data_IF_066448138357
#
_entry.id   IF_066448138357
#
_cell.length_a   1.000
_cell.length_b   1.000
_cell.length_c   1.000
_cell.angle_alpha   90.00
_cell.angle_beta   90.00
_cell.angle_gamma   90.00
#
_symmetry.space_group_name_H-M   'P 1'
#
loop_
_entity.id
_entity.type
_entity.pdbx_description
1 polymer ?
#
# COMPACT_ATOMS: atom_id res chain seq x y z
N UNK A 1 11.36 -17.00 14.62
CA UNK A 1 9.79 -15.92 14.09
C UNK A 1 8.97 -17.02 14.74
N UNK A 2 7.68 -16.68 15.29
CA UNK A 2 6.96 -17.08 15.20
C UNK A 2 6.16 -17.79 14.10
N UNK A 3 5.52 -19.07 14.64
CA UNK A 3 4.71 -19.69 13.17
C UNK A 3 3.36 -18.50 12.74
N UNK A 4 3.11 -18.35 11.57
CA UNK A 4 2.63 -17.39 10.53
C UNK A 4 1.85 -17.97 9.64
N UNK A 5 1.05 -17.43 9.35
CA UNK A 5 0.08 -17.04 8.13
C UNK A 5 0.02 -15.82 7.67
N UNK A 6 0.50 -15.80 6.21
CA UNK A 6 1.45 -15.05 5.46
C UNK A 6 0.24 -14.54 4.03
N UNK A 7 0.12 -13.15 4.41
CA UNK A 7 -0.36 -12.40 3.67
C UNK A 7 0.05 -12.31 2.31
N UNK A 8 0.21 -12.34 0.90
CA UNK A 8 0.70 -12.53 -0.30
C UNK A 8 0.16 -11.36 -1.57
N UNK A 9 1.01 -10.31 -1.63
CA UNK A 9 0.15 -9.50 -2.38
C UNK A 9 1.39 -8.38 -2.63
N UNK A 10 1.30 -7.20 -3.42
CA UNK A 10 2.12 -6.15 -3.41
C UNK A 10 1.57 -4.81 -2.70
N UNK A 11 0.14 -5.33 -2.50
CA UNK A 11 -0.10 -3.89 -1.28
C UNK A 11 0.14 -2.61 -1.91
N UNK A 12 0.59 -1.82 -2.78
CA UNK A 12 0.80 -0.69 -2.89
C UNK A 12 -0.49 0.57 -2.66
N UNK A 13 -1.58 0.30 -2.57
CA UNK A 13 -2.89 0.56 -2.42
C UNK A 13 -3.60 0.67 -1.26
N UNK A 14 -3.40 -0.85 -0.87
CA UNK A 14 -4.40 -1.18 0.28
C UNK A 14 -5.63 -1.12 0.43
N UNK A 15 -5.73 -1.17 -1.00
CA UNK A 15 -7.78 -1.33 -0.81
C UNK A 15 -8.68 -2.29 -0.86
N UNK A 16 -9.92 -2.13 -0.90
CA UNK A 16 -10.79 -2.63 -0.42
C UNK A 16 -10.41 -4.46 -0.22
N UNK A 17 -10.32 -4.78 -1.61
CA UNK A 17 -9.81 -6.18 -1.95
C UNK A 17 -8.42 -6.56 -1.23
N UNK A 18 -7.78 -5.73 -0.96
CA UNK A 18 -6.27 -5.98 0.04
C UNK A 18 -6.91 -6.15 1.32
N UNK A 19 -8.03 -5.42 1.98
CA UNK A 19 -8.45 -5.43 3.07
C UNK A 19 -9.06 -6.87 3.47
N UNK A 20 -10.03 -7.45 1.98
CA UNK A 20 -10.24 -8.90 2.61
C UNK A 20 -8.97 -9.68 3.04
N UNK A 21 -8.11 -9.50 1.98
CA UNK A 21 -6.85 -10.73 2.10
C UNK A 21 -6.56 -10.28 3.46
N UNK A 22 -6.25 -8.95 4.12
CA UNK A 22 -5.71 -8.89 5.47
C UNK A 22 -7.00 -9.33 6.84
N UNK A 23 -7.96 -9.26 6.60
CA UNK A 23 -8.88 -9.92 7.53
C UNK A 23 -8.71 -11.21 7.18
N UNK A 24 -9.12 -11.91 6.22
CA UNK A 24 -8.84 -13.68 6.14
C UNK A 24 -7.29 -14.06 6.61
N UNK A 25 -6.45 -13.39 6.54
CA UNK A 25 -5.37 -13.61 7.53
C UNK A 25 -4.96 -13.31 8.95
N UNK A 26 -5.73 -12.99 9.10
CA UNK A 26 -5.68 -12.66 10.81
C UNK A 26 -6.78 -13.94 11.15
N UNK A 27 -8.13 -14.29 10.72
CA UNK A 27 -8.81 -14.95 10.53
C UNK A 27 -8.71 -16.65 10.28
N UNK A 28 -7.69 -16.64 9.10
CA UNK A 28 -6.94 -18.00 9.31
C UNK A 28 -5.95 -18.40 10.45
N UNK A 29 -5.39 -17.44 10.94
CA UNK A 29 -4.09 -17.55 11.87
C UNK A 29 -4.74 -17.84 13.21
N UNK A 30 -5.93 -17.42 13.44
CA UNK A 30 -6.59 -18.15 14.96
C UNK A 30 -6.68 -19.57 14.37
N UNK A 31 -7.31 -19.77 13.45
CA UNK A 31 -7.76 -21.34 13.25
C UNK A 31 -5.85 -22.75 13.49
N UNK A 32 -4.83 -21.78 12.93
CA UNK A 32 -3.41 -22.53 12.84
C UNK A 32 -2.99 -21.77 13.74
N UNK A 33 -3.71 -21.09 14.99
CA UNK A 33 -2.45 -21.22 16.31
C UNK A 33 -1.54 -20.12 15.76
N UNK A 34 -1.22 -19.71 14.77
CA UNK A 34 -0.23 -18.37 14.49
C UNK A 34 -0.87 -17.50 14.21
N UNK A 35 0.71 -16.22 13.90
CA UNK A 35 0.50 -14.67 14.27
C UNK A 35 -0.03 -14.42 12.76
N UNK A 36 -1.18 -13.56 12.23
CA UNK A 36 -1.32 -13.05 11.16
C UNK A 36 0.35 -12.39 10.63
N UNK A 37 0.65 -12.51 9.35
CA UNK A 37 1.97 -11.55 9.09
C UNK A 37 1.75 -11.14 7.32
N UNK A 38 2.12 -9.97 7.41
CA UNK A 38 2.39 -10.20 5.74
C UNK A 38 3.67 -9.98 4.54
N UNK A 39 3.82 -10.26 3.79
CA UNK A 39 4.97 -10.09 2.58
C UNK A 39 4.85 -8.36 2.14
N UNK A 40 5.59 -7.83 2.50
CA UNK A 40 5.78 -5.93 2.29
C UNK A 40 7.18 -6.41 1.57
N UNK A 41 6.80 -5.74 -0.23
CA UNK A 41 8.01 -5.10 -1.11
C UNK A 41 8.28 -3.71 -0.66
N UNK A 42 9.48 -3.80 -0.62
CA UNK A 42 10.31 -2.20 -0.19
C UNK A 42 10.79 -1.88 -1.92
N UNK A 43 10.34 -0.67 -2.13
CA UNK A 43 10.19 -0.74 -3.38
C UNK A 43 9.11 -0.44 -4.60
N UNK A 44 9.35 0.54 -5.64
CA UNK A 44 7.93 0.33 -6.71
C UNK A 44 8.50 -0.48 -7.75
N UNK A 45 8.08 -1.87 -8.03
CA UNK A 45 7.90 -2.72 -9.07
C UNK A 45 8.41 -1.81 -10.49
N UNK A 46 7.61 -1.09 -10.30
CA UNK A 46 7.49 -0.30 -11.70
C UNK A 46 9.53 0.38 -12.20
N UNK A 47 9.65 0.90 -11.24
CA UNK A 47 11.04 1.06 -11.52
C UNK A 47 11.85 0.14 -12.58
N UNK A 48 11.74 -0.82 -12.15
CA UNK A 48 12.42 -1.90 -13.36
C UNK A 48 11.81 -1.81 -14.70
N UNK A 49 10.48 -1.77 -14.90
CA UNK A 49 10.17 -1.72 -16.51
C UNK A 49 10.28 0.31 -16.51
N UNK A 50 11.19 1.23 -15.92
CA UNK A 50 10.86 2.50 -16.23
C UNK A 50 9.75 3.19 -16.71
N UNK A 51 8.73 2.15 -15.94
CA UNK A 51 7.11 3.20 -16.10
C UNK A 51 6.99 3.58 -14.92
N UNK A 52 7.65 3.50 -13.65
CA UNK A 52 7.41 4.35 -12.67
C UNK A 52 6.43 5.44 -12.11
N UNK A 53 4.63 5.74 -11.67
CA UNK A 53 3.96 6.64 -11.59
C UNK A 53 4.06 6.87 -10.36
N UNK A 54 5.30 6.56 -9.38
CA UNK A 54 5.32 6.47 -7.72
C UNK A 54 4.36 5.38 -6.81
N UNK A 55 4.95 5.23 -5.94
CA UNK A 55 3.71 4.85 -5.18
C UNK A 55 2.68 5.08 -4.63
N UNK A 56 1.17 4.90 -3.85
CA UNK A 56 0.30 5.33 -3.51
C UNK A 56 0.65 5.41 -2.11
N UNK A 57 0.49 4.40 -1.25
CA UNK A 57 1.84 4.36 -0.07
C UNK A 57 2.98 3.86 0.20
N UNK A 58 3.86 4.53 0.85
CA UNK A 58 5.21 4.01 0.98
C UNK A 58 5.11 2.43 1.83
N UNK A 59 6.50 2.44 2.07
CA UNK A 59 6.84 1.08 2.32
C UNK A 59 6.32 1.53 4.16
N UNK A 60 6.92 2.66 4.70
CA UNK A 60 6.41 2.81 6.26
C UNK A 60 5.15 3.04 6.32
N UNK A 61 4.15 3.77 5.37
CA UNK A 61 3.13 4.12 5.28
C UNK A 61 2.07 2.94 5.53
N UNK A 62 2.74 1.90 4.69
CA UNK A 62 1.92 0.31 4.40
C UNK A 62 1.92 -0.81 5.68
N UNK A 63 3.73 -0.33 6.61
CA UNK A 63 3.76 -0.51 8.03
C UNK A 63 2.91 -0.47 9.12
N UNK A 64 2.73 0.99 8.89
CA UNK A 64 1.48 1.17 9.70
C UNK A 64 0.11 1.12 9.71
N UNK A 65 -0.38 1.00 8.12
CA UNK A 65 -1.28 0.45 7.78
C UNK A 65 -1.79 -0.76 7.91
N UNK A 66 -1.01 -1.86 8.10
CA UNK A 66 -0.76 -2.92 8.12
C UNK A 66 -1.16 -3.42 10.19
N UNK A 67 0.04 -2.46 10.84
CA UNK A 67 -0.09 -2.98 12.44
C UNK A 67 -1.77 -2.09 12.50
N UNK A 68 -2.16 -1.57 12.02
CA UNK A 68 -3.48 -0.63 12.71
C UNK A 68 -4.63 -1.62 12.35
N UNK A 69 -4.24 -2.15 11.39
CA UNK A 69 -5.00 -3.54 10.69
C UNK A 69 -5.42 -5.18 11.33
N UNK A 70 -4.27 -5.41 12.51
CA UNK A 70 -4.37 -5.91 13.42
C UNK A 70 -3.06 -7.15 13.27
N UNK A 71 -2.12 -6.68 11.61
CA UNK A 71 -1.18 -7.35 11.63
C UNK A 71 -0.50 -7.26 12.30
N UNK A 72 0.59 -8.39 12.71
CA UNK A 72 1.80 -8.69 13.77
C UNK A 72 3.23 -8.60 13.53
N UNK A 73 3.05 -9.41 12.27
CA UNK A 73 4.46 -9.45 11.92
C UNK A 73 4.73 -9.40 10.47
N UNK A 74 5.93 -8.46 9.77
CA UNK A 74 5.53 -8.04 8.52
C UNK A 74 7.55 -8.68 7.81
N UNK A 75 6.35 -9.38 6.78
CA UNK A 75 7.82 -9.90 6.43
C UNK A 75 8.35 -8.97 5.07
N UNK A 76 9.68 -8.27 5.08
CA UNK A 76 10.27 -7.72 4.17
C UNK A 76 11.19 -8.03 3.59
N UNK A 77 10.87 -7.70 2.28
CA UNK A 77 11.85 -8.11 1.03
C UNK A 77 12.41 -6.33 0.38
N UNK A 78 12.98 -6.35 0.35
CA UNK A 78 13.78 -5.26 -1.15
C UNK A 78 13.74 -5.54 -2.07
N UNK A 79 13.19 -5.00 -3.13
CA UNK A 79 12.98 -5.37 -4.35
C UNK A 79 14.17 -4.70 -5.24
N UNK A 80 15.15 -6.01 -5.41
CA UNK A 80 16.09 -6.06 -6.46
C UNK A 80 16.06 -6.80 -7.79
N UNK A 81 16.93 -7.30 -8.68
CA UNK A 81 17.37 -7.64 -10.02
C UNK A 81 16.91 -9.46 -9.04
N UNK A 82 18.03 -9.67 -7.82
CA UNK A 82 18.11 -10.72 -7.82
C UNK A 82 16.78 -11.18 -7.27
N UNK A 83 15.84 -10.30 -6.55
CA UNK A 83 14.89 -10.89 -5.92
C UNK A 83 14.10 -11.19 -6.95
N UNK A 84 13.74 -10.19 -8.36
CA UNK A 84 12.45 -10.86 -9.38
C UNK A 84 13.37 -11.86 -9.87
N UNK A 85 14.44 -12.01 -10.21
CA UNK A 85 15.13 -13.65 -10.61
C UNK A 85 14.67 -14.44 -10.16
N UNK A 86 14.38 -14.79 -8.89
CA UNK A 86 13.79 -15.90 -7.94
C UNK A 86 12.88 -17.06 -8.61
N UNK A 87 13.24 -18.31 -9.31
CA UNK A 87 11.59 -19.32 -9.28
C UNK A 87 10.88 -19.22 -8.47
N UNK A 88 10.02 -19.05 -9.08
CA UNK A 88 7.71 -19.57 -8.05
C UNK A 88 9.20 -20.93 -6.56
N UNK A 89 9.52 -21.91 -7.32
CA UNK A 89 9.96 -22.98 -5.97
C UNK A 89 10.56 -22.10 -5.02
N UNK A 90 11.60 -21.21 -4.97
CA UNK A 90 13.33 -20.74 -4.61
C UNK A 90 12.20 -19.71 -3.21
N UNK A 91 11.31 -18.78 -4.42
CA UNK A 91 10.11 -17.80 -3.51
C UNK A 91 9.54 -18.67 -2.32
N UNK A 92 8.68 -19.95 -2.52
CA UNK A 92 7.68 -20.39 -1.88
C UNK A 92 8.75 -20.79 -0.41
N UNK A 93 9.76 -21.57 -1.15
CA UNK A 93 10.56 -22.07 -0.05
C UNK A 93 11.36 -21.06 0.97
N UNK A 94 11.93 -20.15 0.54
CA UNK A 94 12.26 -19.56 1.45
C UNK A 94 11.25 -18.76 2.08
N UNK A 95 10.14 -18.11 1.79
CA UNK A 95 9.26 -18.24 2.77
C UNK A 95 8.50 -19.32 3.80
N UNK A 96 8.38 -20.43 3.52
CA UNK A 96 8.49 -21.44 4.34
C UNK A 96 9.32 -21.61 5.67
N UNK A 97 10.66 -21.37 5.21
CA UNK A 97 11.59 -22.27 5.70
C UNK A 97 12.21 -20.98 6.45
N UNK A 98 12.45 -20.04 5.85
CA UNK A 98 12.96 -19.15 7.28
C UNK A 98 12.24 -18.24 7.88
N UNK A 99 10.69 -17.98 7.25
CA UNK A 99 9.68 -17.67 8.11
C UNK A 99 8.61 -18.07 8.97
N UNK A 100 8.90 -19.52 8.73
CA UNK A 100 8.30 -20.57 9.38
C UNK A 100 6.29 -20.57 9.14
N UNK A 101 6.32 -20.24 7.92
CA UNK A 101 4.97 -19.97 7.24
C UNK A 101 4.00 -20.96 7.15
N UNK A 102 3.15 -20.68 8.28
CA UNK A 102 2.13 -22.28 8.12
C UNK A 102 0.69 -22.60 7.20
N UNK A 103 0.81 -21.17 6.39
CA UNK A 103 0.00 -21.07 5.28
C UNK A 103 -0.04 -19.98 4.90
N UNK A 104 -0.43 -19.42 3.75
CA UNK A 104 -1.06 -18.46 2.55
C UNK A 104 -2.35 -17.84 2.84
N UNK A 105 -2.65 -16.76 2.38
CA UNK A 105 -3.65 -15.90 1.83
C UNK A 105 -3.14 -14.70 0.97
N UNK A 106 -3.87 -15.03 -0.66
CA UNK A 106 -3.68 -14.46 -1.43
C UNK A 106 -5.15 -13.84 -2.50
N UNK A 107 -5.06 -12.55 -3.14
CA UNK A 107 -5.55 -13.16 -4.09
C UNK A 107 -6.03 -14.26 -5.25
N UNK A 108 -7.17 -13.89 -5.79
CA UNK A 108 -7.20 -15.03 -7.50
C UNK A 108 -6.30 -14.79 -8.49
N UNK A 109 -5.57 -13.30 -8.47
CA UNK A 109 -4.59 -13.52 -9.68
C UNK A 109 -3.06 -13.19 -9.04
N UNK A 110 -3.04 -13.53 -8.10
CA UNK A 110 -1.67 -13.58 -7.53
C UNK A 110 -0.99 -14.61 -8.11
N UNK A 111 0.19 -13.58 -8.66
CA UNK A 111 1.06 -14.07 -9.13
C UNK A 111 2.94 -13.95 -8.78
N UNK A 112 4.08 -14.58 -9.05
CA UNK A 112 4.86 -14.69 -7.92
C UNK A 112 6.56 -15.34 -9.25
N UNK A 113 7.49 -15.22 -8.52
CA UNK A 113 8.69 -15.93 -9.11
C UNK A 113 8.75 -15.28 -10.23
N UNK A 114 10.22 -15.72 -10.98
CA UNK A 114 10.71 -15.20 -12.08
C UNK A 114 9.29 -15.10 -13.41
N UNK A 115 9.32 -13.40 -14.19
CA UNK A 115 8.65 -13.47 -15.10
C UNK A 115 7.03 -13.68 -14.33
N UNK A 116 6.70 -13.87 -13.34
CA UNK A 116 5.15 -13.87 -13.13
C UNK A 116 4.99 -15.72 -13.35
N UNK A 117 5.85 -17.17 -13.07
CA UNK A 117 5.65 -18.08 -13.57
C UNK A 117 5.07 -18.59 -12.47
N UNK A 118 4.42 -18.33 -11.59
CA UNK A 118 4.27 -18.95 -10.14
C UNK A 118 2.86 -18.54 -10.05
N UNK A 119 1.55 -19.34 -9.97
CA UNK A 119 0.27 -18.37 -10.08
C UNK A 119 -0.75 -19.20 -8.88
N UNK A 120 -1.83 -18.57 -8.35
CA UNK A 120 -2.64 -19.82 -7.34
C UNK A 120 -2.39 -20.95 -7.52
N UNK A 121 -2.64 -21.62 -8.86
CA UNK A 121 -3.03 -23.53 -8.77
C UNK A 121 -1.77 -24.13 -8.71
N UNK A 122 -0.39 -23.16 -8.76
CA UNK A 122 0.96 -23.54 -8.46
C UNK A 122 1.13 -23.51 -6.85
N UNK A 123 0.73 -22.56 -6.51
CA UNK A 123 0.39 -22.38 -4.57
C UNK A 123 -0.80 -23.06 -4.14
N UNK A 124 -1.68 -23.68 -4.90
CA UNK A 124 -2.16 -24.89 -4.00
C UNK A 124 -1.81 -26.38 -4.08
N UNK A 125 -1.41 -26.50 -4.95
CA UNK A 125 -0.39 -28.06 -5.23
C UNK A 125 0.58 -27.57 -3.84
N UNK A 126 1.38 -26.74 -4.22
CA UNK A 126 2.57 -26.63 -3.17
C UNK A 126 2.06 -26.25 -1.40
N UNK A 127 0.92 -25.89 -1.23
CA UNK A 127 0.34 -25.93 0.03
C UNK A 127 0.32 -27.36 0.16
N UNK A 128 -0.79 -28.08 -0.66
CA UNK A 128 -1.33 -29.53 -0.45
C UNK A 128 0.22 -30.57 -0.65
N UNK A 129 0.78 -30.20 -1.21
CA UNK A 129 2.18 -31.00 -1.15
C UNK A 129 2.99 -30.63 0.77
N UNK A 130 2.76 -29.54 1.25
CA UNK A 130 3.84 -29.16 2.06
C UNK A 130 2.79 -28.90 3.55
N UNK A 131 1.47 -29.39 3.73
CA UNK A 131 0.56 -29.47 4.62
C UNK A 131 0.35 -28.13 5.06
N UNK A 132 0.72 -26.54 4.20
CA UNK A 132 0.13 -25.52 4.60
C UNK A 132 -1.48 -25.47 4.10
N UNK A 133 -1.66 -24.42 4.94
CA UNK A 133 -2.83 -23.65 4.78
C UNK A 133 -2.72 -22.91 3.84
N UNK A 134 -3.82 -22.54 2.97
CA UNK A 134 -4.55 -21.65 1.94
C UNK A 134 -5.65 -21.24 2.07
N UNK A 135 -5.87 -19.45 1.63
CA UNK A 135 -7.18 -19.06 1.45
C UNK A 135 -7.07 -18.10 0.33
N UNK A 136 -7.81 -18.57 -0.99
CA UNK A 136 -7.70 -17.39 -2.16
C UNK A 136 -9.07 -16.88 -1.62
N UNK A 137 -8.65 -15.46 -1.65
CA UNK A 137 -10.02 -14.30 -1.94
C UNK A 137 -10.03 -13.58 -3.34
N UNK A 138 -11.43 -13.98 -3.82
CA UNK A 138 -12.13 -13.81 -5.01
C UNK A 138 -12.07 -12.34 -5.58
N UNK A 139 -12.14 -11.62 -6.50
CA UNK A 139 -12.04 -10.71 -7.03
C UNK A 139 -13.24 -9.39 -6.32
N UNK A 140 -12.90 -8.35 -5.57
CA UNK A 140 -13.79 -7.48 -5.21
C UNK A 140 -14.43 -6.23 -6.28
N UNK A 141 -15.35 -6.17 -6.20
CA UNK A 141 -15.99 -4.98 -7.54
C UNK A 141 -16.15 -4.02 -6.55
N UNK A 142 -16.11 -2.90 -7.18
CA UNK A 142 -17.11 -1.40 -6.76
C UNK A 142 -17.46 -0.86 -7.41
N UNK A 143 -18.53 -0.50 -7.67
CA UNK A 143 -19.60 0.14 -8.84
C UNK A 143 -19.47 -0.54 -10.48
N UNK A 144 -19.98 -2.48 -9.82
CA UNK A 144 -19.73 -3.04 -10.90
C UNK A 144 -18.39 -2.99 -11.75
N UNK A 145 -17.63 -3.12 -11.01
CA UNK A 145 -16.09 -2.90 -11.62
C UNK A 145 -15.20 -3.57 -10.75
N UNK A 146 -13.96 -4.50 -11.12
CA UNK A 146 -12.75 -5.10 -10.31
C UNK A 146 -12.17 -3.81 -9.68
N UNK A 147 -12.14 -3.53 -8.53
CA UNK A 147 -11.13 -2.78 -7.81
C UNK A 147 -9.41 -3.22 -8.22
N UNK A 148 -8.35 -2.52 -8.48
CA UNK A 148 -7.35 -2.51 -8.77
C UNK A 148 -6.48 -0.74 -8.43
N UNK A 149 -5.22 -1.54 -7.99
CA UNK A 149 -4.31 -0.69 -8.04
C UNK A 149 -4.13 0.38 -9.20
N UNK A 150 -4.04 -0.23 -9.98
CA UNK A 150 -4.12 0.43 -11.00
C UNK A 150 -4.93 1.28 -11.81
N UNK A 151 -5.94 1.10 -11.52
CA UNK A 151 -7.17 2.00 -11.93
C UNK A 151 -7.69 3.02 -10.81
N UNK A 152 -7.02 2.99 -9.07
CA UNK A 152 -6.77 3.71 -8.26
C UNK A 152 -6.02 5.01 -8.87
N UNK A 153 -4.32 4.55 -9.04
CA UNK A 153 -3.98 5.12 -9.93
C UNK A 153 -3.27 6.51 -10.73
N UNK A 154 -4.72 5.73 -11.84
CA UNK A 154 -5.36 6.44 -12.70
C UNK A 154 -6.05 7.60 -12.43
N UNK A 155 -7.49 7.47 -11.34
CA UNK A 155 -8.03 8.69 -10.34
C UNK A 155 -6.81 9.09 -9.84
N UNK A 156 -6.10 9.20 -9.07
CA UNK A 156 -4.89 10.02 -8.19
C UNK A 156 -4.57 10.86 -9.38
N UNK A 157 -4.02 10.34 -10.41
CA UNK A 157 -3.13 10.74 -11.28
C UNK A 157 -3.97 12.03 -12.12
N UNK A 158 -4.95 11.48 -12.10
CA UNK A 158 -6.10 12.95 -13.03
C UNK A 158 -6.65 13.46 -11.62
N UNK A 159 -6.44 13.49 -10.57
CA UNK A 159 -6.87 14.34 -9.76
C UNK A 159 -8.58 13.88 -9.17
N UNK A 160 -8.62 12.68 -9.26
CA UNK A 160 -10.11 12.14 -9.01
C UNK A 160 -9.74 11.27 -7.47
N UNK A 161 -9.43 12.37 -6.79
CA UNK A 161 -9.21 11.95 -5.52
C UNK A 161 -10.54 11.09 -4.37
N UNK A 162 -11.72 11.88 -4.96
CA UNK A 162 -12.69 11.44 -3.90
C UNK A 162 -12.75 9.93 -4.59
N UNK A 163 -12.97 9.63 -5.88
CA UNK A 163 -13.21 8.07 -6.29
C UNK A 163 -12.11 7.29 -6.05
N UNK A 164 -10.88 7.82 -6.12
CA UNK A 164 -9.68 6.57 -5.76
C UNK A 164 -10.29 6.38 -4.06
N UNK A 165 -10.36 7.74 -2.90
CA UNK A 165 -10.51 7.32 -1.92
C UNK A 165 -11.73 6.42 -1.12
N UNK A 166 -12.68 6.36 -2.42
CA UNK A 166 -13.87 5.24 -2.12
C UNK A 166 -13.68 3.96 -2.34
N UNK A 167 -12.61 3.33 -3.18
CA UNK A 167 -12.20 2.05 -3.48
C UNK A 167 -10.63 1.89 -2.33
N UNK A 168 -10.13 2.87 -2.07
CA UNK A 168 -9.30 2.38 -0.55
C UNK A 168 -9.69 2.09 0.29
N UNK A 169 -8.63 1.45 0.92
CA UNK A 169 -8.95 1.11 2.59
C UNK A 169 -9.01 1.92 3.55
N UNK A 170 -7.97 3.47 3.21
CA UNK A 170 -7.82 3.96 3.89
C UNK A 170 -7.66 4.79 3.52
N UNK A 171 -7.90 6.40 3.68
CA UNK A 171 -8.20 7.99 2.88
C UNK A 171 -6.97 8.01 2.35
N UNK A 172 -6.68 8.39 1.25
CA UNK A 172 -5.00 8.69 0.56
C UNK A 172 -4.02 10.13 1.41
N UNK A 173 -3.39 9.91 1.73
CA UNK A 173 -2.66 11.07 2.38
C UNK A 173 -1.02 11.23 2.09
N UNK A 174 -0.69 12.27 2.45
CA UNK A 174 0.88 12.63 2.22
C UNK A 174 1.65 12.75 3.77
N UNK A 175 2.67 11.78 3.88
CA UNK A 175 3.47 11.85 4.93
C UNK A 175 4.61 13.04 4.70
N UNK A 176 4.52 14.59 5.75
CA UNK A 176 5.11 15.25 5.73
C UNK A 176 6.84 14.60 6.08
N UNK A 177 7.35 15.30 5.38
CA UNK A 177 9.08 15.05 5.72
C UNK A 177 9.80 16.10 5.89
N UNK A 178 9.37 17.48 5.21
CA UNK A 178 9.76 18.60 5.46
C UNK A 178 8.87 19.90 5.51
N UNK A 179 8.87 20.81 5.92
CA UNK A 179 8.39 22.02 6.25
C UNK A 179 9.82 23.87 6.01
N UNK A 180 9.25 24.29 4.82
CA UNK A 180 9.97 25.21 5.02
C UNK A 180 8.60 26.58 4.16
N UNK A 181 9.53 27.78 4.24
CA UNK A 181 8.75 28.71 3.91
C UNK A 181 9.39 29.33 2.70
N UNK A 182 8.09 29.28 0.99
CA UNK A 182 8.89 29.73 -0.05
C UNK A 182 7.68 30.89 -0.47
N UNK A 183 8.39 32.08 -0.56
CA UNK A 183 7.16 33.12 -1.33
C UNK A 183 6.31 33.66 -0.15
N UNK A 184 6.58 33.62 1.04
CA UNK A 184 5.77 33.74 1.99
C UNK A 184 4.44 32.60 1.92
N UNK A 185 4.56 31.65 1.64
CA UNK A 185 3.82 30.00 1.63
C UNK A 185 4.40 29.25 2.08
N UNK A 186 3.72 28.50 3.08
CA UNK A 186 4.17 26.96 3.64
C UNK A 186 4.60 26.33 2.88
N UNK A 187 5.27 25.68 2.87
CA UNK A 187 5.26 24.38 1.70
C UNK A 187 6.16 22.97 2.04
N UNK A 188 5.32 21.60 1.76
CA UNK A 188 5.51 20.70 2.81
C UNK A 188 6.24 19.33 1.73
N UNK A 189 7.21 19.44 1.90
CA UNK A 189 7.95 18.34 1.03
C UNK A 189 7.05 16.80 1.59
N UNK A 190 7.19 16.03 0.30
CA UNK A 190 7.04 14.15 0.68
C UNK A 190 7.33 13.52 0.00
N UNK A 191 7.76 12.31 0.11
CA UNK A 191 8.43 11.36 -0.26
C UNK A 191 8.53 11.34 -1.89
N UNK A 192 9.98 11.30 -2.40
CA UNK A 192 10.34 10.88 -3.93
C UNK A 192 9.27 10.16 -4.92
N UNK A 193 9.22 8.89 -3.73
CA UNK A 193 9.05 7.60 -4.27
C UNK A 193 6.78 7.15 -4.25
N UNK A 194 6.65 8.61 -3.70
CA UNK A 194 5.08 8.38 -3.67
C UNK A 194 4.46 9.52 -4.95
N UNK A 195 3.17 8.86 -5.21
CA UNK A 195 2.87 9.15 -6.56
C UNK A 195 2.84 11.06 -6.00
N UNK A 196 2.36 11.84 -7.09
CA UNK A 196 2.41 13.50 -7.68
C UNK A 196 0.62 13.18 -7.94
N UNK A 197 -0.37 13.94 -7.66
CA UNK A 197 -1.48 14.36 -7.77
C UNK A 197 -0.99 15.59 -9.03
N UNK A 198 -2.44 14.97 -10.06
CA UNK A 198 -2.45 16.25 -11.04
C UNK A 198 -2.32 17.87 -10.53
N UNK A 199 -1.57 18.71 -11.63
CA UNK A 199 -1.80 20.21 -11.02
C UNK A 199 -3.29 20.40 -10.87
N UNK A 200 -2.97 21.30 -9.48
CA UNK A 200 -3.96 21.85 -8.88
C UNK A 200 -4.44 22.21 -7.45
N UNK A 201 -5.59 22.70 -6.92
CA UNK A 201 -6.41 23.06 -5.74
C UNK A 201 -6.80 21.89 -5.13
N UNK A 202 -6.50 21.26 -4.07
CA UNK A 202 -7.27 20.45 -3.32
C UNK A 202 -7.81 20.68 -1.74
N UNK A 203 -8.70 20.33 -1.30
CA UNK A 203 -9.12 20.46 0.40
C UNK A 203 -8.42 18.98 0.58
N UNK A 204 -7.90 19.47 1.66
CA UNK A 204 -7.29 18.85 2.38
C UNK A 204 -7.43 18.50 4.01
N UNK A 205 -6.84 18.12 5.16
CA UNK A 205 -6.64 17.80 6.44
C UNK A 205 -5.60 17.38 6.97
N UNK A 206 -5.34 17.70 8.37
CA UNK A 206 -4.57 17.13 8.79
C UNK A 206 -4.74 16.99 10.53
N UNK A 207 -4.24 15.76 11.51
CA UNK A 207 -4.93 15.73 12.62
C UNK A 207 -3.99 15.82 13.76
N UNK A 208 -4.38 16.69 14.89
CA UNK A 208 -3.28 17.14 16.07
C UNK A 208 -4.36 16.81 16.97
N UNK A 209 -3.89 15.78 18.10
CA UNK A 209 -4.84 15.67 19.19
C UNK A 209 -5.71 15.44 19.40
N UNK A 210 -6.13 15.01 18.30
CA UNK A 210 -7.98 14.34 17.58
C UNK A 210 -9.13 15.55 17.14
N UNK A 211 -8.08 16.24 16.70
CA UNK A 211 -8.35 17.43 16.16
C UNK A 211 -8.10 17.67 15.00
N UNK A 212 -9.25 18.14 13.88
CA UNK A 212 -9.17 18.42 12.63
C UNK A 212 -8.47 19.39 11.76
N UNK A 213 -7.68 20.27 11.64
CA UNK A 213 -7.64 21.00 11.40
C UNK A 213 -7.15 20.93 9.29
N UNK A 214 -8.28 21.90 8.98
CA UNK A 214 -9.38 21.88 7.07
C UNK A 214 -7.73 22.96 6.69
N UNK A 215 -7.49 22.73 5.43
CA UNK A 215 -6.44 23.35 4.93
C UNK A 215 -6.77 23.02 3.37
N UNK A 216 -6.01 24.29 2.34
CA UNK A 216 -5.99 23.88 0.99
C UNK A 216 -4.28 24.08 0.02
N UNK A 217 -4.63 23.01 -0.50
CA UNK A 217 -3.39 22.43 -0.65
C UNK A 217 -3.34 22.59 -2.23
N UNK A 218 -2.15 22.82 -3.04
CA UNK A 218 -1.43 23.57 -4.11
C UNK A 218 -0.65 22.41 -4.52
N UNK A 219 -0.79 21.33 -5.86
CA UNK A 219 0.56 21.18 -6.46
C UNK A 219 0.58 21.73 -7.67
N UNK A 220 2.69 21.75 -8.26
CA UNK A 220 2.39 22.11 -9.56
C UNK A 220 2.44 21.23 -10.64
N UNK A 221 2.57 19.78 -10.37
CA UNK A 221 3.08 18.79 -11.26
C UNK A 221 3.88 18.05 -11.06
N UNK A 222 4.93 18.08 -11.23
CA UNK A 222 5.77 16.89 -11.10
C UNK A 222 6.65 16.90 -9.65
N UNK A 223 7.12 17.89 -8.94
CA UNK A 223 7.59 18.43 -7.84
C UNK A 223 6.56 17.79 -6.43
N UNK A 224 7.73 17.13 -5.65
CA UNK A 224 7.26 15.95 -4.33
C UNK A 224 6.80 16.97 -3.26
N UNK A 225 6.16 18.23 -3.66
CA UNK A 225 5.68 19.40 -2.71
C UNK A 225 4.22 19.81 -2.93
N UNK A 226 3.98 19.96 -1.64
CA UNK A 226 2.57 20.88 -1.98
C UNK A 226 2.75 22.45 -1.25
N UNK A 227 1.88 23.22 -1.75
CA UNK A 227 2.05 24.43 -0.97
C UNK A 227 0.88 24.60 -0.65
N UNK A 228 0.90 25.21 0.81
CA UNK A 228 -0.38 25.43 1.53
C UNK A 228 -1.02 27.01 0.97
N UNK A 229 -2.22 26.81 0.52
CA UNK A 229 -2.60 28.05 0.35
C UNK A 229 -3.64 29.03 1.31
N UNK A 230 -4.37 27.90 2.09
CA UNK A 230 -4.95 28.50 2.95
C UNK A 230 -5.38 27.33 4.38
N UNK A 231 -5.65 27.81 5.26
CA UNK A 231 -5.98 27.16 6.51
C UNK A 231 -5.18 27.53 7.74
N UNK A 232 -5.22 26.85 8.69
CA UNK A 232 -4.17 26.90 9.74
C UNK A 232 -3.11 25.81 10.41
N UNK A 233 -2.48 26.54 9.91
CA UNK A 233 -0.47 25.36 9.90
C UNK A 233 0.33 25.34 11.14
N UNK A 234 -0.39 26.11 12.18
CA UNK A 234 0.14 26.59 13.39
C UNK A 234 0.82 25.20 14.07
N UNK A 235 0.04 24.14 14.01
CA UNK A 235 0.02 22.43 14.59
C UNK A 235 1.04 22.48 14.19
N UNK A 236 0.69 22.09 12.27
CA UNK A 236 1.36 21.21 11.56
C UNK A 236 2.88 20.95 11.89
N UNK A 237 3.22 19.30 11.96
CA UNK A 237 4.68 19.03 12.34
C UNK A 237 5.25 18.16 11.14
N UNK A 238 6.74 17.98 11.03
CA UNK A 238 7.02 16.87 10.41
C UNK A 238 6.50 15.50 10.61
N UNK A 239 6.19 14.77 9.92
CA UNK A 239 5.45 13.11 10.61
C UNK A 239 3.91 13.38 10.07
N UNK A 240 3.75 14.17 10.21
CA UNK A 240 2.03 14.45 9.98
C UNK A 240 1.30 14.40 9.06
N UNK A 241 0.41 13.29 8.76
CA UNK A 241 -0.58 12.67 7.68
C UNK A 241 -1.20 13.80 7.02
N UNK A 242 -0.87 14.49 5.82
CA UNK A 242 -1.85 15.17 5.18
C UNK A 242 -3.29 14.93 4.51
N UNK A 243 -4.31 14.53 5.09
CA UNK A 243 -5.11 13.67 4.25
C UNK A 243 -5.91 14.58 2.81
N UNK A 244 -5.27 14.04 1.76
CA UNK A 244 -6.44 14.57 0.72
C UNK A 244 -8.05 14.33 0.60
N UNK A 245 -8.46 15.26 0.33
CA UNK A 245 -10.38 14.50 0.21
C UNK A 245 -10.91 15.29 -1.18
N UNK A 246 -10.82 15.96 -2.04
CA UNK A 246 -11.10 16.19 -3.18
C UNK A 246 -10.11 17.46 -3.91
N UNK A 247 -10.37 17.15 -5.26
CA UNK A 247 -9.86 18.46 -5.91
C UNK A 247 -11.17 19.77 -6.12
N UNK A 248 -10.62 20.59 -6.06
CA UNK A 248 -11.28 21.84 -5.62
C UNK A 248 -11.91 22.54 -7.03
N UNK A 249 -13.10 22.32 -7.62
CA UNK A 249 -13.55 22.53 -8.99
C UNK A 249 -13.27 24.45 -9.28
#
# INVERSE_FOLDING_TARGET
MKDCILALGFFDSVHIGHKKIIEETILLSKKFNAVPAVLLMEGDLNFFTGKTTGLIFTPDERREIFSDSGIKEIVSFKLSKEFLDRSKSEFLKTLKNDYNVKGFVCGNDFTFGKNAEGNVDYLKKYCSDNDLGLSVIEDVTAKGKRVSTRDIKKLLLCGDVENANAELSFPFYYTVKDIFVKNGNTVLFFDYIKIVLYSGLYDAYFLRDGVKYFIKVSFNGSDHMMTVVSGDVSELKIGDKIFITGKVS
#
